data_IF_667449319981
#
_entry.id   IF_667449319981
#
_cell.length_a   1.000
_cell.length_b   1.000
_cell.length_c   1.000
_cell.angle_alpha   90.00
_cell.angle_beta   90.00
_cell.angle_gamma   90.00
#
_symmetry.space_group_name_H-M   'P 1'
#
loop_
_entity.id
_entity.type
_entity.pdbx_description
1 polymer ?
#
# COMPACT_ATOMS: atom_id res chain seq x y z
N UNK A 1 43.74 -17.04 -66.62
CA UNK A 1 42.92 -17.28 -65.32
C UNK A 1 41.72 -17.24 -66.52
N UNK A 2 41.05 -18.51 -65.97
CA UNK A 2 39.82 -18.44 -66.96
C UNK A 2 38.52 -17.16 -66.07
N UNK A 3 37.93 -16.77 -66.60
CA UNK A 3 36.74 -15.68 -66.29
C UNK A 3 35.83 -16.28 -65.41
N UNK A 4 35.61 -17.64 -65.72
CA UNK A 4 34.92 -18.45 -64.52
C UNK A 4 35.44 -18.44 -63.45
N UNK A 5 36.68 -18.35 -62.86
CA UNK A 5 37.11 -18.52 -61.69
C UNK A 5 37.21 -17.26 -60.88
N UNK A 6 37.33 -15.99 -61.84
CA UNK A 6 36.61 -14.61 -61.27
C UNK A 6 35.66 -14.49 -60.77
N UNK A 7 34.74 -14.85 -61.67
CA UNK A 7 33.38 -15.15 -60.95
C UNK A 7 32.89 -15.98 -59.44
N UNK A 8 33.69 -17.06 -59.55
CA UNK A 8 33.58 -18.30 -58.44
C UNK A 8 34.39 -17.52 -57.36
N UNK A 9 35.48 -16.60 -57.32
CA UNK A 9 35.98 -16.21 -56.15
C UNK A 9 35.40 -14.90 -55.73
N UNK A 10 34.60 -13.74 -56.39
CA UNK A 10 33.65 -13.15 -56.20
C UNK A 10 32.43 -13.22 -55.63
N UNK A 11 31.86 -14.47 -55.67
CA UNK A 11 30.48 -14.60 -55.57
C UNK A 11 30.82 -15.66 -53.84
N UNK A 12 32.34 -15.98 -53.62
CA UNK A 12 32.12 -16.95 -52.23
C UNK A 12 32.13 -15.76 -51.72
N UNK A 13 33.75 -14.79 -51.57
CA UNK A 13 33.68 -13.18 -50.85
C UNK A 13 32.27 -12.89 -50.16
N UNK A 14 31.57 -12.31 -51.67
CA UNK A 14 29.74 -11.67 -51.48
C UNK A 14 29.21 -12.22 -50.15
N UNK A 15 29.62 -13.85 -50.68
CA UNK A 15 28.69 -14.84 -49.45
C UNK A 15 29.22 -14.54 -47.98
N UNK A 16 30.78 -14.65 -47.94
CA UNK A 16 31.44 -14.58 -47.00
C UNK A 16 31.35 -13.23 -45.80
N UNK A 17 30.85 -12.25 -46.92
CA UNK A 17 30.80 -10.67 -46.20
C UNK A 17 28.97 -10.71 -46.10
N UNK A 18 28.43 -11.36 -46.89
CA UNK A 18 27.29 -11.59 -45.99
C UNK A 18 26.46 -12.07 -44.88
N UNK A 19 27.78 -13.07 -44.30
CA UNK A 19 27.55 -14.00 -43.45
C UNK A 19 28.26 -13.16 -42.01
N UNK A 20 28.20 -12.28 -42.47
CA UNK A 20 28.93 -11.07 -41.35
C UNK A 20 27.92 -10.30 -40.90
N UNK A 21 26.68 -10.85 -40.47
CA UNK A 21 25.85 -9.80 -40.49
C UNK A 21 26.28 -9.61 -38.46
N UNK A 22 26.34 -8.20 -37.72
CA UNK A 22 26.87 -8.26 -36.63
C UNK A 22 25.32 -8.74 -36.21
N UNK A 23 26.31 -9.73 -35.14
CA UNK A 23 25.56 -10.20 -34.52
C UNK A 23 24.76 -8.71 -33.44
N UNK A 24 23.80 -8.50 -33.79
CA UNK A 24 23.00 -7.44 -32.95
C UNK A 24 23.12 -7.97 -31.13
N UNK A 25 23.80 -7.36 -30.92
CA UNK A 25 23.61 -7.69 -28.87
C UNK A 25 23.01 -7.51 -28.67
N UNK A 26 21.60 -7.94 -28.23
CA UNK A 26 20.06 -7.27 -27.78
C UNK A 26 20.96 -5.98 -26.81
N UNK A 27 21.00 -4.77 -27.03
CA UNK A 27 20.96 -4.13 -26.49
C UNK A 27 20.41 -4.09 -25.25
N UNK A 28 20.73 -4.61 -24.18
CA UNK A 28 20.53 -4.65 -22.50
C UNK A 28 19.46 -2.86 -22.24
N UNK A 29 18.22 -3.22 -22.23
CA UNK A 29 18.07 -1.59 -22.15
C UNK A 29 18.54 -1.48 -20.26
N UNK A 30 19.45 -0.42 -20.17
CA UNK A 30 19.96 0.02 -19.30
C UNK A 30 19.11 0.69 -18.32
N UNK A 31 18.42 -0.45 -17.25
CA UNK A 31 17.87 0.14 -16.39
C UNK A 31 17.89 1.54 -15.65
N UNK A 32 17.72 2.51 -16.33
CA UNK A 32 18.19 3.92 -15.79
C UNK A 32 18.02 4.17 -14.13
N UNK A 33 16.52 4.03 -13.36
CA UNK A 33 16.21 4.17 -12.13
C UNK A 33 16.15 2.62 -11.68
N UNK A 34 16.20 2.70 -10.54
CA UNK A 34 15.94 1.62 -9.69
C UNK A 34 15.13 2.46 -8.70
N UNK A 35 14.35 1.45 -8.43
CA UNK A 35 13.22 1.67 -7.33
C UNK A 35 13.17 1.38 -6.16
N UNK A 36 13.15 1.42 -4.82
CA UNK A 36 13.19 0.77 -3.39
C UNK A 36 12.23 1.26 -2.32
N UNK A 37 11.39 0.82 -1.78
CA UNK A 37 10.53 1.40 -0.49
C UNK A 37 11.09 0.46 0.86
N UNK A 38 10.96 0.96 1.60
CA UNK A 38 11.29 0.84 3.15
C UNK A 38 9.97 -0.08 3.87
N UNK A 39 8.91 -0.11 2.88
CA UNK A 39 8.03 -0.91 3.12
C UNK A 39 7.22 -1.36 1.53
N UNK A 40 7.11 -2.58 2.01
CA UNK A 40 5.93 -2.90 0.28
C UNK A 40 4.47 -3.09 0.87
N UNK A 41 4.04 -2.97 1.93
CA UNK A 41 2.78 -3.58 2.72
C UNK A 41 2.52 -2.42 4.04
N UNK A 42 1.70 -1.58 3.91
CA UNK A 42 1.05 -0.29 5.15
C UNK A 42 -0.59 -1.03 5.39
N UNK A 43 -0.05 -1.07 7.01
CA UNK A 43 -1.61 -1.68 7.71
C UNK A 43 -1.98 -0.53 8.39
N UNK A 44 -3.13 0.57 7.89
CA UNK A 44 -3.54 1.47 8.48
C UNK A 44 -4.90 0.84 9.32
N UNK A 45 -5.40 1.81 10.68
CA UNK A 45 -6.73 2.02 10.80
C UNK A 45 -7.15 2.66 10.52
N UNK A 46 -8.39 2.96 10.12
CA UNK A 46 -9.73 3.86 9.58
C UNK A 46 -9.62 5.25 10.33
N UNK A 47 -9.22 6.54 9.52
CA UNK A 47 -8.98 7.80 10.42
C UNK A 47 -7.64 8.09 10.25
N UNK A 48 -6.74 6.80 10.06
CA UNK A 48 -5.72 7.14 10.41
C UNK A 48 -4.36 7.39 9.28
N UNK A 49 -3.21 7.93 9.45
CA UNK A 49 -2.52 7.85 8.47
C UNK A 49 -0.73 7.08 7.94
N UNK A 50 -0.13 7.16 7.49
CA UNK A 50 1.45 6.15 7.41
C UNK A 50 2.27 7.38 6.20
N UNK A 51 3.48 6.26 6.37
CA UNK A 51 4.43 6.90 5.34
C UNK A 51 5.22 5.86 5.07
N UNK A 52 5.51 6.04 3.39
CA UNK A 52 6.02 4.62 3.04
C UNK A 52 7.58 5.76 2.59
N UNK A 53 8.53 5.48 2.84
CA UNK A 53 10.07 5.74 2.03
C UNK A 53 10.17 5.34 0.79
N UNK A 54 9.93 6.12 -0.16
CA UNK A 54 10.76 5.79 -2.24
C UNK A 54 11.91 6.21 -1.92
N UNK A 55 12.98 5.36 -1.92
CA UNK A 55 14.40 5.82 -2.59
C UNK A 55 14.29 5.24 -3.95
N UNK A 56 14.90 6.49 -4.96
CA UNK A 56 15.33 6.32 -6.37
C UNK A 56 16.63 6.63 -6.51
N UNK A 57 17.64 5.60 -7.14
CA UNK A 57 18.75 5.54 -7.33
C UNK A 57 18.75 5.73 -8.85
N UNK A 58 19.15 6.79 -9.32
CA UNK A 58 19.73 6.88 -10.80
C UNK A 58 20.96 5.96 -11.15
N UNK A 59 20.77 5.28 -11.32
CA UNK A 59 21.77 4.29 -12.33
C UNK A 59 22.30 4.50 -14.21
N UNK A 60 21.78 5.84 -14.27
CA UNK A 60 22.21 6.56 -15.69
C UNK A 60 23.52 7.09 -15.34
N UNK A 61 23.97 7.61 -16.30
CA UNK A 61 25.71 8.42 -16.44
C UNK A 61 25.38 9.95 -16.61
N UNK A 62 24.46 10.57 -16.36
CA UNK A 62 24.01 11.41 -16.46
C UNK A 62 23.02 11.97 -14.99
N UNK A 63 23.08 13.43 -14.56
CA UNK A 63 22.80 13.87 -13.96
C UNK A 63 21.18 13.99 -14.18
N UNK A 64 20.35 13.42 -13.48
CA UNK A 64 18.87 13.45 -13.95
C UNK A 64 17.70 14.08 -12.80
N UNK A 65 16.94 14.80 -13.03
CA UNK A 65 15.63 14.57 -12.36
C UNK A 65 14.40 13.80 -12.74
N UNK A 66 13.83 13.30 -11.56
CA UNK A 66 12.86 12.30 -11.42
C UNK A 66 11.02 12.67 -11.47
N UNK A 67 10.10 12.48 -12.04
CA UNK A 67 8.99 12.99 -11.96
C UNK A 67 8.19 11.77 -10.99
N UNK A 68 7.57 11.69 -9.87
CA UNK A 68 6.99 11.11 -8.92
C UNK A 68 5.58 11.52 -8.91
N UNK A 69 4.66 10.24 -9.52
CA UNK A 69 3.26 9.97 -9.39
C UNK A 69 2.77 9.00 -8.69
N UNK A 70 1.52 8.98 -8.29
CA UNK A 70 0.69 7.80 -7.76
C UNK A 70 -0.40 7.42 -8.13
N UNK A 71 -0.48 6.07 -9.07
CA UNK A 71 -2.13 5.59 -9.75
C UNK A 71 -2.58 5.15 -8.27
N UNK A 72 -3.77 5.23 -7.79
CA UNK A 72 -4.86 4.54 -6.67
C UNK A 72 -5.96 4.21 -7.39
N UNK A 73 -5.91 4.13 -8.83
CA UNK A 73 -7.28 3.90 -9.58
C UNK A 73 -8.21 2.33 -8.88
N UNK A 74 -7.22 1.54 -8.69
CA UNK A 74 -7.59 0.30 -8.14
C UNK A 74 -8.35 0.56 -6.73
N UNK A 75 -8.37 1.49 -6.06
CA UNK A 75 -8.31 1.90 -4.92
C UNK A 75 -9.54 2.48 -4.64
N UNK A 76 -10.60 1.95 -3.47
CA UNK A 76 -11.68 2.89 -2.99
C UNK A 76 -11.41 3.93 -2.56
N UNK A 77 -12.28 5.14 -2.74
CA UNK A 77 -12.21 6.55 -2.71
C UNK A 77 -11.63 7.02 -1.05
N UNK A 78 -12.39 5.92 -0.11
CA UNK A 78 -11.63 6.25 1.00
C UNK A 78 -10.27 5.74 1.30
N UNK A 79 -9.46 5.70 0.57
CA UNK A 79 -7.43 6.26 0.22
C UNK A 79 -7.31 7.60 -0.24
N UNK A 80 -6.21 7.98 0.37
CA UNK A 80 -5.92 9.28 -0.31
C UNK A 80 -4.07 9.06 -0.17
N UNK A 81 -3.58 9.00 -1.55
CA UNK A 81 -2.09 8.52 -1.47
C UNK A 81 -1.48 9.96 -2.49
N UNK A 82 -0.13 10.58 -2.05
CA UNK A 82 -0.19 11.31 -2.53
C UNK A 82 1.72 11.63 -2.06
N UNK A 83 2.27 11.73 -2.60
CA UNK A 83 4.06 12.29 -3.11
C UNK A 83 4.07 13.11 -2.17
N UNK A 84 5.10 13.61 -1.21
CA UNK A 84 5.29 14.69 -0.54
C UNK A 84 6.10 15.74 -1.80
N UNK A 85 6.40 14.98 -2.54
CA UNK A 85 7.37 16.10 -3.62
C UNK A 85 7.16 14.81 -5.04
N UNK A 86 6.56 15.76 -6.24
CA UNK A 86 6.17 15.41 -6.81
C UNK A 86 7.30 15.13 -8.30
N UNK A 87 8.28 16.22 -7.97
CA UNK A 87 9.48 15.82 -8.36
C UNK A 87 10.89 16.36 -7.12
N UNK A 88 11.79 15.14 -8.44
CA UNK A 88 13.08 14.88 -7.54
C UNK A 88 14.23 15.44 -8.02
N UNK A 89 14.97 16.32 -7.95
CA UNK A 89 15.73 16.73 -8.64
C UNK A 89 17.31 16.59 -8.56
N UNK A 90 18.30 16.58 -9.58
CA UNK A 90 19.59 16.82 -9.22
C UNK A 90 20.10 15.52 -8.36
N UNK A 91 19.47 14.42 -8.98
CA UNK A 91 20.03 13.20 -8.62
C UNK A 91 21.89 12.59 -9.73
N UNK A 92 22.51 12.90 -8.79
CA UNK A 92 23.37 12.50 -9.45
C UNK A 92 23.67 11.21 -10.01
N UNK A 93 24.66 10.36 -11.27
CA UNK A 93 24.97 9.33 -11.21
C UNK A 93 25.72 8.40 -10.03
N UNK A 94 24.60 7.23 -10.01
CA UNK A 94 25.16 6.33 -8.91
C UNK A 94 24.92 6.54 -7.62
N UNK A 95 24.01 7.75 -7.34
CA UNK A 95 23.59 8.34 -5.97
C UNK A 95 22.08 8.34 -5.79
N UNK A 96 21.07 8.15 -4.58
CA UNK A 96 20.00 7.50 -4.55
C UNK A 96 19.40 9.31 -3.64
N UNK A 97 18.24 9.66 -3.76
CA UNK A 97 17.41 10.24 -3.06
C UNK A 97 16.28 9.55 -2.70
N UNK A 98 15.57 9.90 -1.70
CA UNK A 98 14.37 9.72 -1.12
C UNK A 98 13.14 10.69 -1.10
N UNK A 99 11.90 10.30 -1.15
CA UNK A 99 11.01 10.89 -0.98
C UNK A 99 9.82 10.16 -0.42
N UNK A 100 8.87 10.75 0.05
CA UNK A 100 7.77 9.99 1.05
C UNK A 100 6.41 10.43 0.43
N UNK A 101 5.80 8.60 0.93
CA UNK A 101 5.29 8.36 -0.02
C UNK A 101 3.96 8.38 1.29
N UNK A 102 3.04 9.43 1.50
CA UNK A 102 1.87 9.63 2.31
C UNK A 102 0.64 9.16 2.45
N UNK A 103 0.10 7.83 2.90
CA UNK A 103 -0.81 6.90 2.87
C UNK A 103 -2.13 7.74 3.64
N UNK A 104 -3.41 8.20 3.64
CA UNK A 104 -4.01 8.29 4.43
C UNK A 104 -5.51 7.51 4.53
N UNK A 105 -6.17 7.01 5.01
CA UNK A 105 -7.73 5.86 5.00
C UNK A 105 -8.45 6.90 5.76
N UNK A 106 -9.49 7.11 5.14
CA UNK A 106 -10.72 8.01 5.78
C UNK A 106 -11.25 7.06 6.96
N UNK A 107 -12.00 7.73 7.88
CA UNK A 107 -13.02 7.11 8.55
C UNK A 107 -13.94 6.15 8.13
N UNK A 108 -14.48 5.40 9.00
CA UNK A 108 -15.87 4.19 8.06
C UNK A 108 -14.89 2.95 7.02
N UNK A 109 -13.58 3.25 6.89
CA UNK A 109 -13.02 2.36 5.99
C UNK A 109 -13.63 0.50 6.53
N UNK A 110 -13.60 -0.18 5.94
CA UNK A 110 -13.25 -1.52 6.38
C UNK A 110 -12.48 -3.00 5.70
N UNK A 111 -12.14 -3.50 6.12
CA UNK A 111 -10.81 -4.57 5.69
C UNK A 111 -11.32 -4.78 3.92
N UNK A 112 -11.98 -4.84 3.47
CA UNK A 112 -13.05 -4.98 2.26
C UNK A 112 -12.45 -3.80 1.45
N UNK A 113 -11.83 -2.94 1.93
CA UNK A 113 -11.30 -1.65 1.75
C UNK A 113 -9.71 -1.80 0.88
N UNK A 114 -9.28 -2.73 1.44
CA UNK A 114 -7.86 -3.43 1.68
C UNK A 114 -7.71 -3.60 -0.15
N UNK A 115 -6.28 -3.16 -0.36
CA UNK A 115 -5.90 -2.96 -2.10
C UNK A 115 -4.14 -2.85 -2.52
N UNK A 116 -3.71 -2.26 -3.24
CA UNK A 116 -2.62 -1.71 -3.70
C UNK A 116 -2.58 -0.65 -4.75
N UNK A 117 -1.61 0.12 -4.61
CA UNK A 117 -1.37 1.73 -5.69
C UNK A 117 -0.09 0.89 -6.44
N UNK A 118 0.38 2.29 -7.29
CA UNK A 118 1.59 2.16 -8.22
C UNK A 118 2.45 2.94 -7.56
N UNK A 119 3.44 3.22 -7.44
CA UNK A 119 4.17 4.90 -7.87
C UNK A 119 5.44 4.73 -8.64
N UNK A 120 4.93 5.25 -10.00
CA UNK A 120 5.19 5.92 -10.95
C UNK A 120 6.36 6.60 -10.86
N UNK A 121 7.80 6.23 -11.42
CA UNK A 121 8.85 7.10 -11.41
C UNK A 121 9.34 7.48 -12.83
N UNK A 122 9.35 8.69 -13.22
CA UNK A 122 9.49 8.79 -14.25
C UNK A 122 10.80 9.94 -14.84
N UNK A 123 11.93 9.65 -16.14
CA UNK A 123 12.65 10.19 -16.21
C UNK A 123 12.60 11.27 -17.84
N UNK A 124 11.95 12.48 -17.56
CA UNK A 124 10.94 13.15 -18.41
C UNK A 124 11.78 13.47 -19.96
N UNK A 125 13.09 13.21 -19.82
CA UNK A 125 13.83 13.34 -21.05
C UNK A 125 14.56 12.39 -21.93
N UNK A 126 14.00 10.99 -21.20
CA UNK A 126 13.87 9.70 -22.71
C UNK A 126 13.03 8.85 -21.82
N UNK A 127 11.91 9.40 -21.20
CA UNK A 127 10.33 8.76 -21.25
C UNK A 127 10.42 7.72 -20.80
N UNK A 128 11.63 7.01 -20.26
CA UNK A 128 11.68 6.24 -19.29
C UNK A 128 10.64 6.18 -18.12
N UNK A 129 10.29 5.17 -17.67
CA UNK A 129 9.23 4.95 -16.34
C UNK A 129 9.83 3.52 -15.85
N UNK A 130 9.75 3.93 -14.52
CA UNK A 130 10.20 2.69 -13.79
C UNK A 130 8.92 2.36 -12.77
N UNK A 131 8.54 1.53 -12.05
CA UNK A 131 6.77 1.23 -11.25
C UNK A 131 7.15 0.25 -10.07
N UNK A 132 6.75 0.47 -8.95
CA UNK A 132 6.90 0.24 -7.83
C UNK A 132 5.33 -0.24 -7.14
N UNK A 133 4.98 -1.31 -6.74
CA UNK A 133 3.79 -1.54 -6.11
C UNK A 133 3.93 -1.69 -4.76
N UNK A 134 2.60 -0.98 -3.96
CA UNK A 134 2.52 -0.85 -2.63
C UNK A 134 1.75 -1.23 -2.34
N UNK A 135 1.19 -2.34 -1.41
CA UNK A 135 0.07 -3.07 -0.86
C UNK A 135 -0.63 -1.94 0.47
N UNK A 136 -1.62 -2.19 0.42
CA UNK A 136 -2.24 -1.48 1.68
C UNK A 136 -3.38 -2.31 2.12
N UNK A 137 -3.68 -2.22 3.51
CA UNK A 137 -4.51 -3.02 4.19
C UNK A 137 -5.30 -2.04 5.26
N UNK A 138 -6.48 -1.93 5.40
CA UNK A 138 -6.86 -1.54 6.43
C UNK A 138 -7.18 -2.44 7.95
N UNK A 139 -6.62 -2.35 8.94
CA UNK A 139 -7.25 -3.19 10.44
C UNK A 139 -8.11 -3.01 10.49
N UNK A 140 -8.63 -4.13 11.36
CA UNK A 140 -9.66 -4.60 11.81
C UNK A 140 -10.23 -3.95 13.00
N UNK A 141 -10.69 -2.74 12.97
CA UNK A 141 -11.47 -2.48 14.49
C UNK A 141 -12.77 -2.96 15.43
N UNK A 142 -12.25 -3.25 16.54
CA UNK A 142 -13.18 -3.81 17.21
C UNK A 142 -13.53 -2.61 18.62
N UNK A 143 -15.01 -2.62 18.58
CA UNK A 143 -15.56 -1.16 19.50
C UNK A 143 -16.93 -1.66 19.95
N UNK A 144 -17.22 -2.33 20.65
CA UNK A 144 -17.85 -2.83 21.45
C UNK A 144 -18.67 -1.97 22.40
N UNK A 145 -19.64 -1.17 22.48
CA UNK A 145 -20.67 0.04 23.44
C UNK A 145 -21.63 -0.71 24.08
N UNK A 146 -21.63 -0.53 25.35
CA UNK A 146 -22.70 -1.22 25.89
C UNK A 146 -23.49 0.23 26.92
N UNK A 147 -24.54 -0.04 26.21
CA UNK A 147 -25.76 1.21 26.90
C UNK A 147 -26.73 0.76 27.73
N UNK A 148 -27.34 1.50 28.71
CA UNK A 148 -28.38 1.40 29.43
C UNK A 148 -29.43 1.71 28.64
N UNK A 149 -30.21 1.32 28.32
CA UNK A 149 -31.50 1.40 27.47
C UNK A 149 -32.73 2.04 28.51
N UNK A 150 -32.66 1.37 30.18
CA UNK A 150 -33.92 1.80 30.70
C UNK A 150 -33.94 2.85 31.65
N UNK A 151 -32.95 3.64 32.18
CA UNK A 151 -33.12 4.04 33.39
C UNK A 151 -32.73 5.54 33.35
N UNK A 152 -32.11 6.31 32.54
CA UNK A 152 -31.81 7.58 32.16
C UNK A 152 -30.17 8.04 33.30
N UNK A 153 -29.86 6.33 34.05
CA UNK A 153 -28.15 6.49 34.58
C UNK A 153 -28.01 5.11 34.98
N UNK A 154 -26.72 5.44 35.68
CA UNK A 154 -26.13 3.52 35.90
C UNK A 154 -26.89 3.33 36.92
N UNK A 155 -27.89 3.77 37.64
CA UNK A 155 -28.09 3.79 39.43
C UNK A 155 -29.28 3.45 39.30
N UNK A 156 -29.86 1.65 39.49
CA UNK A 156 -31.07 1.57 39.52
C UNK A 156 -31.76 1.21 41.10
N UNK A 157 -32.72 1.93 41.25
CA UNK A 157 -33.11 2.13 42.90
C UNK A 157 -34.57 0.94 42.66
N UNK A 158 -34.50 -0.05 43.70
CA UNK A 158 -35.19 -1.13 44.01
C UNK A 158 -35.72 -1.23 45.29
N UNK A 159 -37.16 -1.65 45.64
CA UNK A 159 -37.81 -2.10 47.28
C UNK A 159 -37.09 -2.85 47.82
N UNK A 160 -37.26 -3.68 48.46
CA UNK A 160 -36.29 -4.90 49.13
C UNK A 160 -37.89 -6.18 48.95
N UNK A 161 -37.54 -7.16 48.32
CA UNK A 161 -38.42 -8.10 47.99
C UNK A 161 -38.90 -8.10 46.46
N UNK A 162 -38.63 -7.00 45.92
CA UNK A 162 -39.05 -6.78 44.92
C UNK A 162 -38.03 -7.17 43.41
N UNK A 163 -38.47 -7.74 42.24
CA UNK A 163 -37.59 -8.05 40.89
C UNK A 163 -37.79 -6.58 40.31
N UNK A 164 -36.68 -6.05 39.48
CA UNK A 164 -36.35 -5.42 38.50
C UNK A 164 -35.87 -5.83 37.16
N UNK A 165 -36.34 -5.48 36.32
CA UNK A 165 -35.42 -5.54 34.89
C UNK A 165 -34.47 -4.74 34.25
N UNK A 166 -33.98 -4.51 33.91
CA UNK A 166 -32.97 -3.20 33.48
C UNK A 166 -32.46 -4.03 31.69
N UNK A 167 -32.54 -3.30 30.65
CA UNK A 167 -32.02 -3.62 29.71
C UNK A 167 -30.91 -2.70 29.21
N UNK A 168 -29.65 -3.65 28.31
CA UNK A 168 -28.31 -3.16 27.83
C UNK A 168 -28.34 -3.63 26.35
N UNK A 169 -28.15 -2.53 25.65
CA UNK A 169 -28.15 -2.28 24.31
C UNK A 169 -26.64 -2.49 24.47
N UNK A 170 -26.13 -3.65 23.55
CA UNK A 170 -24.92 -3.96 22.99
C UNK A 170 -24.46 -3.54 21.30
N UNK A 171 -23.81 -2.74 21.22
CA UNK A 171 -23.95 -2.90 19.90
C UNK A 171 -22.52 -2.77 19.43
N UNK A 172 -21.71 -3.27 18.48
CA UNK A 172 -20.77 -3.51 17.86
C UNK A 172 -20.52 -2.35 16.70
N UNK A 173 -19.70 -0.96 17.06
CA UNK A 173 -19.40 0.10 16.10
C UNK A 173 -17.96 0.04 15.47
N UNK A 174 -17.29 -1.32 15.40
CA UNK A 174 -16.05 -1.96 15.09
C UNK A 174 -16.37 -1.96 13.55
N UNK A 175 -15.20 -2.24 12.52
CA UNK A 175 -14.95 -2.42 10.99
C UNK A 175 -15.42 -4.26 11.13
N UNK A 176 -15.76 -5.20 11.74
CA UNK A 176 -15.77 -6.45 11.85
C UNK A 176 -16.68 -6.80 12.70
N UNK A 177 -17.02 -8.08 12.34
CA UNK A 177 -18.03 -8.79 13.46
C UNK A 177 -17.80 -9.42 14.17
N UNK A 178 -17.83 -9.32 15.51
CA UNK A 178 -17.30 -9.88 17.01
C UNK A 178 -18.46 -10.74 17.76
N UNK A 179 -17.39 -11.47 18.43
CA UNK A 179 -18.34 -12.46 19.91
C UNK A 179 -18.11 -11.61 20.83
N UNK A 180 -19.39 -10.89 21.29
CA UNK A 180 -19.19 -10.06 22.53
C UNK A 180 -19.75 -11.35 23.73
N UNK A 181 -18.74 -11.56 25.01
CA UNK A 181 -19.12 -12.17 26.05
C UNK A 181 -19.83 -11.04 26.99
N UNK A 182 -21.10 -11.38 27.31
CA UNK A 182 -21.71 -10.69 28.51
C UNK A 182 -21.34 -11.16 29.91
N UNK A 183 -20.98 -10.60 30.53
CA UNK A 183 -20.39 -11.47 32.32
C UNK A 183 -20.95 -10.12 32.98
N UNK A 184 -21.69 -10.64 34.56
CA UNK A 184 -22.04 -9.86 35.58
C UNK A 184 -21.65 -9.77 36.82
N UNK A 185 -20.82 -9.16 36.93
CA UNK A 185 -19.90 -9.34 38.41
C UNK A 185 -20.74 -8.19 39.21
N UNK A 186 -20.71 -8.85 39.99
CA UNK A 186 -21.54 -7.96 41.66
C UNK A 186 -20.33 -8.38 42.57
N UNK A 187 -20.63 -7.35 43.89
CA UNK A 187 -19.82 -6.90 44.97
C UNK A 187 -20.50 -8.13 45.90
N UNK A 188 -18.94 -8.71 46.52
CA UNK A 188 -19.62 -10.09 47.51
C UNK A 188 -21.05 -9.46 48.19
N UNK A 189 -20.94 -8.61 49.23
CA UNK A 189 -22.21 -7.88 49.85
C UNK A 189 -23.32 -8.05 49.51
N UNK A 190 -23.40 -7.59 48.04
CA UNK A 190 -24.67 -8.04 47.91
C UNK A 190 -24.92 -9.35 47.55
N UNK A 191 -24.26 -10.60 47.53
CA UNK A 191 -24.61 -11.87 47.80
C UNK A 191 -25.26 -11.97 49.03
N UNK A 192 -25.38 -11.68 49.91
CA UNK A 192 -26.00 -12.02 50.94
C UNK A 192 -27.40 -11.04 51.03
N UNK A 193 -27.91 -10.46 50.02
CA UNK A 193 -29.30 -9.79 49.61
C UNK A 193 -30.04 -11.29 48.94
N UNK A 194 -29.75 -11.90 48.25
CA UNK A 194 -30.31 -13.01 47.55
C UNK A 194 -30.60 -14.51 48.39
N UNK A 195 -29.98 -14.20 49.64
CA UNK A 195 -30.15 -15.43 50.56
C UNK A 195 -30.99 -15.71 51.60
N UNK A 196 -32.09 -14.53 51.65
CA UNK A 196 -33.47 -14.64 52.14
C UNK A 196 -34.64 -14.71 51.66
#
# INVERSE_FOLDING_TARGET
MSSRSIRAVAFVLVLLFASMSPLAIPAQAHQSIILSTDTSHVVLMPGSAGNVTLTIENNATAIETFNVSVDSAGLSNLWNISASEDTVENVFPTWSKNTTIIVRLAEGAVPADSGSFDIHVTEPDQNFTSVITIYVSVAPSYLPILNLASMGGPLVSMDSGTNTTFTIDVENLGSVEDTLLLDVEYEPDLAAWWAN
#
